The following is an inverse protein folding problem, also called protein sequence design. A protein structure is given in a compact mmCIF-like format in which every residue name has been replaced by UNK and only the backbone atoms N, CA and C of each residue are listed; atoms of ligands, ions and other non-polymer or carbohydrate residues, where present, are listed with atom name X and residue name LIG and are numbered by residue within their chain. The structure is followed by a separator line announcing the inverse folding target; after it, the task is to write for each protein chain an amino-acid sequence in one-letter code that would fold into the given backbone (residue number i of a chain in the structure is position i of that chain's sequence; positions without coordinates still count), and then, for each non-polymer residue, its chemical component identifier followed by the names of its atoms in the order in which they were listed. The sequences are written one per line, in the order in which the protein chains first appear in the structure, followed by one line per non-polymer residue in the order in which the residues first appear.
data_IF_086659638045
#
_entry.id   IF_086659638045
#
_cell.length_a   1.000
_cell.length_b   1.000
_cell.length_c   1.000
_cell.angle_alpha   90.00
_cell.angle_beta   90.00
_cell.angle_gamma   90.00
#
_symmetry.space_group_name_H-M   'P 1'
#
loop_
_entity.id
_entity.type
_entity.pdbx_description
1 polymer ?
#
# COMPACT_ATOMS: atom_id res chain seq x y z
N UNK A 1 -19.66 -23.94 -21.66
CA UNK A 1 -19.45 -22.63 -21.63
C UNK A 1 -18.36 -21.88 -22.05
N UNK A 2 -17.93 -21.25 -22.91
CA UNK A 2 -17.19 -20.20 -23.22
C UNK A 2 -17.05 -19.15 -22.59
N UNK A 3 -16.27 -18.39 -21.75
CA UNK A 3 -15.98 -17.25 -20.95
C UNK A 3 -15.95 -16.49 -22.18
N UNK A 4 -16.54 -15.38 -22.60
CA UNK A 4 -16.23 -14.17 -23.37
C UNK A 4 -15.33 -13.43 -23.19
N UNK A 5 -13.95 -13.13 -23.10
CA UNK A 5 -12.98 -12.53 -22.32
C UNK A 5 -12.51 -11.20 -22.74
N UNK A 6 -14.09 -11.15 -23.77
CA UNK A 6 -13.68 -9.56 -24.25
C UNK A 6 -12.28 -8.55 -24.66
N UNK A 7 -12.05 -9.27 -25.48
CA UNK A 7 -10.33 -9.22 -26.27
C UNK A 7 -10.15 -8.13 -26.97
N UNK A 8 -11.44 -7.24 -27.40
CA UNK A 8 -11.67 -6.21 -28.18
C UNK A 8 -11.55 -5.31 -27.29
N UNK A 9 -11.16 -5.28 -26.45
CA UNK A 9 -10.99 -3.55 -25.41
C UNK A 9 -12.26 -3.14 -25.33
N UNK A 10 -13.18 -3.49 -25.41
CA UNK A 10 -14.59 -2.36 -25.40
C UNK A 10 -15.63 -2.12 -24.04
N UNK A 11 -15.47 -1.23 -23.89
CA UNK A 11 -15.92 -0.42 -22.65
C UNK A 11 -17.63 -0.87 -22.91
N UNK A 12 -18.33 -1.60 -22.29
CA UNK A 12 -19.57 -1.84 -22.31
C UNK A 12 -20.37 -1.14 -21.62
N UNK A 13 -21.95 -0.42 -21.45
CA UNK A 13 -22.22 -0.33 -20.70
C UNK A 13 -22.94 -1.31 -19.15
N UNK A 14 -22.89 -2.06 -19.16
CA UNK A 14 -22.77 -3.12 -18.72
C UNK A 14 -21.75 -3.25 -17.87
N UNK A 15 -20.77 -3.30 -18.39
CA UNK A 15 -19.55 -3.26 -17.96
C UNK A 15 -19.14 -1.96 -16.65
N UNK A 16 -20.11 -0.35 -17.18
CA UNK A 16 -19.78 0.36 -16.36
C UNK A 16 -20.64 0.08 -15.13
N UNK A 17 -21.69 -0.27 -15.26
CA UNK A 17 -22.59 -0.25 -14.80
C UNK A 17 -22.39 -1.35 -13.08
N UNK A 18 -21.88 -2.53 -13.95
CA UNK A 18 -21.12 -3.35 -12.61
C UNK A 18 -19.90 -2.64 -11.77
N UNK A 19 -19.03 -1.67 -12.87
CA UNK A 19 -17.95 -1.50 -12.02
C UNK A 19 -18.54 -0.10 -10.86
N UNK A 20 -19.59 0.50 -11.63
CA UNK A 20 -20.19 2.03 -10.88
C UNK A 20 -20.75 1.45 -9.08
N UNK A 21 -21.36 -0.22 -9.30
CA UNK A 21 -22.33 -0.76 -8.32
C UNK A 21 -21.12 -1.40 -6.98
N UNK A 22 -19.82 -1.28 -7.31
CA UNK A 22 -18.60 -1.42 -6.50
C UNK A 22 -18.59 -0.45 -5.57
N UNK A 23 -18.78 1.07 -6.34
CA UNK A 23 -18.48 1.91 -5.66
C UNK A 23 -18.46 2.00 -3.64
N UNK A 24 -17.73 2.48 -2.70
CA UNK A 24 -18.09 1.71 -1.37
C UNK A 24 -18.08 0.50 -0.61
N UNK A 25 -17.23 -0.64 -1.93
CA UNK A 25 -17.32 -1.63 -1.34
C UNK A 25 -15.55 -1.87 -0.50
N UNK A 26 -15.94 -2.34 0.64
CA UNK A 26 -14.59 -2.22 1.62
C UNK A 26 -13.86 -3.72 0.88
N UNK A 27 -12.92 -3.46 1.54
CA UNK A 27 -12.21 -4.54 1.25
C UNK A 27 -11.06 -4.93 2.71
N UNK A 28 -10.87 -6.05 2.56
CA UNK A 28 -10.05 -6.43 3.86
C UNK A 28 -8.78 -6.27 3.34
N UNK A 29 -7.90 -6.32 4.03
CA UNK A 29 -6.36 -5.64 3.97
C UNK A 29 -5.79 -7.46 4.21
N UNK A 30 -5.37 -8.04 3.07
CA UNK A 30 -4.86 -9.31 3.14
C UNK A 30 -3.32 -9.30 2.85
N UNK A 31 -2.31 -8.93 4.62
CA UNK A 31 -0.76 -9.30 4.52
C UNK A 31 -0.41 -8.25 3.67
N UNK A 32 0.61 -7.46 4.30
CA UNK A 32 1.54 -6.75 3.32
C UNK A 32 2.48 -7.49 2.75
N UNK A 33 3.49 -6.63 2.56
CA UNK A 33 4.87 -7.00 2.01
C UNK A 33 5.61 -7.48 3.21
N UNK A 34 5.62 -5.98 4.04
CA UNK A 34 6.04 -5.98 5.63
C UNK A 34 4.99 -6.16 6.56
N UNK A 35 5.26 -7.05 7.79
CA UNK A 35 4.67 -7.51 8.32
C UNK A 35 4.86 -6.77 10.16
N UNK A 36 6.57 -6.26 10.12
CA UNK A 36 7.13 -6.02 10.56
C UNK A 36 7.96 -4.87 10.97
N UNK A 37 8.17 -4.12 11.53
CA UNK A 37 8.82 -2.20 11.02
C UNK A 37 10.90 -3.05 11.35
N UNK A 38 11.20 -3.60 10.52
CA UNK A 38 12.34 -3.70 10.61
C UNK A 38 13.25 -2.40 10.36
N UNK A 39 14.47 -1.92 10.80
CA UNK A 39 15.27 -1.00 10.45
C UNK A 39 15.85 -1.31 9.10
N UNK A 40 16.32 -2.08 8.68
CA UNK A 40 16.94 -2.10 6.92
C UNK A 40 15.82 -2.18 6.19
N UNK A 41 14.34 -1.99 6.23
CA UNK A 41 13.59 -2.39 5.64
C UNK A 41 13.39 -0.72 5.41
N UNK A 42 12.95 0.09 6.54
CA UNK A 42 12.79 1.23 7.02
C UNK A 42 14.03 2.34 6.49
N UNK A 43 15.25 1.54 6.41
CA UNK A 43 16.49 2.40 5.91
C UNK A 43 16.21 2.55 4.05
N UNK A 44 16.08 1.25 3.81
CA UNK A 44 15.96 1.09 2.24
C UNK A 44 14.48 1.85 1.55
N UNK A 45 13.44 2.00 2.29
CA UNK A 45 12.65 2.91 2.21
C UNK A 45 12.70 4.19 2.10
N UNK A 46 13.18 5.00 2.96
CA UNK A 46 14.24 6.08 3.23
C UNK A 46 14.31 6.24 1.73
N UNK A 47 15.99 5.62 1.85
CA UNK A 47 16.23 5.79 0.63
C UNK A 47 15.49 5.83 -0.74
N UNK A 48 14.92 4.70 -0.90
CA UNK A 48 14.07 4.50 -2.23
C UNK A 48 13.36 5.92 -2.49
N UNK A 49 12.61 6.45 -1.33
CA UNK A 49 11.69 7.59 -1.49
C UNK A 49 12.73 9.16 -1.85
N UNK A 50 14.05 8.81 -1.32
CA UNK A 50 15.37 10.26 -1.27
C UNK A 50 14.70 11.05 0.08
N UNK A 51 14.35 10.31 1.19
CA UNK A 51 14.00 11.36 2.22
C UNK A 51 15.24 10.44 3.56
N UNK A 52 16.04 11.51 3.35
CA UNK A 52 17.25 11.63 4.40
C UNK A 52 17.05 12.29 5.38
N UNK A 53 15.84 11.99 6.31
CA UNK A 53 15.42 13.00 7.42
C UNK A 53 16.16 11.78 8.83
N UNK A 54 16.66 12.25 9.31
CA UNK A 54 17.75 11.38 10.72
C UNK A 54 16.66 10.99 11.78
N UNK A 55 15.96 11.23 11.74
CA UNK A 55 14.37 10.74 12.89
C UNK A 55 14.25 9.11 12.17
N UNK A 56 14.65 8.78 11.15
CA UNK A 56 14.69 7.09 10.75
C UNK A 56 16.02 6.62 10.48
N UNK A 57 16.81 7.68 10.36
CA UNK A 57 18.85 6.91 9.74
C UNK A 57 19.16 6.87 10.75
N UNK A 58 19.42 7.75 11.74
CA UNK A 58 20.42 7.92 12.58
C UNK A 58 19.65 7.55 14.30
N UNK A 59 20.05 6.71 14.87
CA UNK A 59 19.63 6.17 16.08
C UNK A 59 19.99 7.31 17.11
N UNK A 60 21.31 7.61 17.24
CA UNK A 60 21.81 8.53 18.32
C UNK A 60 21.16 9.79 17.78
N UNK A 61 20.86 10.32 16.64
CA UNK A 61 20.06 11.33 17.19
C UNK A 61 18.53 11.22 17.21
N UNK A 62 17.84 10.06 16.90
CA UNK A 62 16.51 9.67 17.49
C UNK A 62 16.48 9.56 18.75
N UNK A 63 17.34 8.65 19.57
CA UNK A 63 17.29 8.99 20.85
C UNK A 63 17.31 9.55 21.79
N UNK A 64 17.97 10.74 20.90
CA UNK A 64 17.78 12.54 21.36
C UNK A 64 16.15 13.14 21.36
N UNK A 65 15.71 12.73 21.07
CA UNK A 65 14.33 12.95 21.05
C UNK A 65 13.58 12.72 21.17
N UNK A 66 12.16 13.03 21.62
CA UNK A 66 11.08 12.93 22.68
C UNK A 66 10.64 11.71 22.21
N UNK A 67 11.01 10.84 21.11
CA UNK A 67 10.58 9.43 20.36
C UNK A 67 11.48 8.40 20.99
N UNK A 68 12.82 8.58 21.38
CA UNK A 68 13.49 8.06 22.00
C UNK A 68 13.98 6.97 21.23
N UNK A 69 13.57 6.46 20.01
CA UNK A 69 13.96 5.50 18.73
C UNK A 69 14.22 6.02 17.75
N UNK A 70 14.00 5.30 16.43
CA UNK A 70 14.42 5.65 15.37
C UNK A 70 12.54 5.52 15.04
N UNK A 71 11.85 6.56 13.88
CA UNK A 71 10.37 6.30 14.19
C UNK A 71 11.19 6.05 12.49
N UNK A 72 9.43 5.70 11.48
CA UNK A 72 9.92 5.71 10.17
C UNK A 72 9.09 6.44 9.27
N UNK A 73 9.56 6.59 8.38
CA UNK A 73 8.96 7.28 7.06
C UNK A 73 7.17 7.03 6.98
N UNK A 74 5.94 8.39 7.12
CA UNK A 74 4.89 7.66 7.50
C UNK A 74 4.11 6.92 6.16
N UNK A 75 5.31 7.04 4.94
CA UNK A 75 4.75 6.83 3.58
C UNK A 75 5.07 4.90 3.66
N UNK A 76 5.94 4.71 4.60
CA UNK A 76 5.96 3.26 4.56
C UNK A 76 4.49 2.36 4.97
N UNK A 77 3.64 2.78 5.45
CA UNK A 77 2.15 1.95 5.79
C UNK A 77 2.30 1.22 4.22
N UNK A 78 2.49 2.43 3.17
CA UNK A 78 2.18 1.22 1.86
C UNK A 78 3.02 0.24 1.88
N UNK A 79 4.23 -0.23 2.07
CA UNK A 79 4.93 -1.36 1.79
C UNK A 79 3.94 -2.42 3.08
N UNK A 80 2.82 -2.15 4.06
CA UNK A 80 2.33 -2.93 5.07
C UNK A 80 1.11 -2.94 4.24
N UNK A 81 0.67 -2.51 3.63
CA UNK A 81 -0.93 -2.31 3.00
C UNK A 81 -0.74 -2.86 1.62
N UNK A 82 0.17 -2.47 1.13
CA UNK A 82 0.50 -2.42 -0.75
C UNK A 82 1.79 -3.56 -1.19
N UNK A 83 1.25 -4.53 -0.51
CA UNK A 83 2.64 -5.74 -0.87
C UNK A 83 2.61 -6.44 -2.71
N UNK A 84 3.81 -7.04 -2.54
CA UNK A 84 3.37 -7.78 -4.22
C UNK A 84 2.42 -9.09 -3.72
N UNK A 85 1.90 -8.89 -4.91
CA UNK A 85 0.37 -9.90 -5.33
C UNK A 85 0.59 -11.71 -5.39
N UNK A 86 1.55 -11.87 -4.06
CA UNK A 86 1.87 -13.32 -4.10
C UNK A 86 0.16 -14.10 -4.39
N UNK A 87 -0.82 -14.00 -3.70
CA UNK A 87 -2.07 -14.34 -3.34
C UNK A 87 -3.18 -13.73 -4.09
N UNK A 88 -3.09 -13.11 -5.65
CA UNK A 88 -4.13 -12.50 -6.40
C UNK A 88 -5.24 -11.55 -5.76
N UNK A 89 -5.20 -11.36 -4.26
CA UNK A 89 -6.09 -10.70 -3.79
C UNK A 89 -5.83 -9.27 -3.07
N UNK A 90 -5.79 -8.33 -4.19
CA UNK A 90 -5.89 -6.50 -3.98
C UNK A 90 -7.39 -6.29 -3.26
N UNK A 91 -6.83 -5.22 -2.57
CA UNK A 91 -8.11 -4.52 -2.45
C UNK A 91 -8.21 -3.81 -3.59
N UNK A 92 -9.89 -3.98 -4.40
CA UNK A 92 -9.40 -4.08 -5.95
C UNK A 92 -9.53 -5.41 -6.89
N UNK A 93 -8.66 -6.45 -6.64
CA UNK A 93 -7.85 -7.24 -7.52
C UNK A 93 -8.51 -8.01 -8.73
N UNK A 94 -8.04 -7.85 -9.93
CA UNK A 94 -8.67 -8.26 -11.15
C UNK A 94 -9.90 -7.27 -11.52
N UNK A 95 -10.27 -6.17 -11.02
CA UNK A 95 -10.92 -5.56 -11.25
C UNK A 95 -11.30 -4.29 -12.27
N UNK A 96 -11.46 -4.20 -13.32
CA UNK A 96 -10.94 -2.76 -14.77
C UNK A 96 -11.82 -3.70 -15.53
N UNK A 97 -11.76 -2.35 -16.75
CA UNK A 97 -12.56 -2.99 -18.42
C UNK A 97 -10.91 -3.65 -18.86
N UNK A 98 -11.68 -4.49 -19.60
CA UNK A 98 -10.64 -5.76 -20.43
C UNK A 98 -10.02 -4.64 -21.29
N UNK A 99 -8.65 -4.91 -21.87
CA UNK A 99 -7.67 -3.73 -22.65
C UNK A 99 -7.59 -2.41 -21.58
N UNK A 100 -8.08 -2.32 -20.55
CA UNK A 100 -7.78 -1.17 -20.17
C UNK A 100 -7.02 -1.06 -18.74
N UNK A 101 -5.61 -0.82 -18.71
CA UNK A 101 -4.66 -0.43 -17.77
C UNK A 101 -4.99 0.56 -16.26
N UNK A 102 -5.10 0.30 -15.31
CA UNK A 102 -5.55 0.62 -14.13
C UNK A 102 -4.64 1.88 -14.02
N UNK A 103 -4.77 3.16 -13.39
CA UNK A 103 -3.97 4.04 -12.45
C UNK A 103 -4.08 4.08 -11.65
N UNK A 104 -3.34 4.72 -10.36
CA UNK A 104 -3.38 4.82 -8.86
C UNK A 104 -3.94 6.30 -9.07
N UNK A 105 -5.20 6.39 -8.77
CA UNK A 105 -5.84 7.71 -8.75
C UNK A 105 -5.61 9.03 -7.89
N UNK A 106 -5.56 8.20 -6.45
CA UNK A 106 -5.25 8.70 -5.23
C UNK A 106 -5.26 8.20 -4.14
N UNK A 107 -4.55 8.04 -3.00
CA UNK A 107 -4.69 8.07 -1.41
C UNK A 107 -4.83 9.10 -0.57
N UNK A 108 -5.68 8.26 0.12
CA UNK A 108 -5.81 9.86 1.75
C UNK A 108 -5.53 8.60 3.13
N UNK A 109 -4.73 8.93 3.39
CA UNK A 109 -4.04 8.79 4.14
C UNK A 109 -4.06 9.70 5.92
N UNK A 110 -4.12 9.25 7.30
CA UNK A 110 -4.39 10.15 8.37
C UNK A 110 -3.39 9.08 9.53
N UNK A 111 -2.54 9.91 9.85
CA UNK A 111 -1.66 9.47 11.10
C UNK A 111 -1.85 9.85 12.39
N UNK A 112 -2.23 8.82 12.99
CA UNK A 112 -2.86 9.14 14.70
C UNK A 112 -1.30 8.93 15.45
N UNK A 113 -0.79 8.07 14.80
CA UNK A 113 0.73 7.82 16.24
C UNK A 113 1.53 7.71 14.65
N UNK A 114 3.35 8.62 15.38
CA UNK A 114 4.43 8.00 14.36
C UNK A 114 4.35 6.33 14.83
N UNK A 115 4.57 5.70 13.89
CA UNK A 115 5.20 4.61 13.58
C UNK A 115 6.92 4.17 14.00
N UNK A 116 7.21 3.28 14.83
CA UNK A 116 8.66 2.89 15.72
C UNK A 116 9.03 1.95 14.86
N UNK A 117 10.46 1.49 15.05
CA UNK A 117 11.25 0.69 14.50
C UNK A 117 10.42 -0.47 15.76
N UNK A 118 10.25 -1.98 15.38
CA UNK A 118 9.48 -3.24 16.17
C UNK A 118 8.04 -3.24 16.41
N UNK A 119 7.48 -1.75 15.79
CA UNK A 119 6.72 -1.97 15.51
C UNK A 119 5.64 -3.02 14.51
N UNK A 120 4.49 -4.03 14.67
CA UNK A 120 4.02 -5.28 14.03
C UNK A 120 2.90 -4.58 13.39
N UNK A 121 2.56 -4.97 11.78
CA UNK A 121 1.67 -4.45 11.48
C UNK A 121 0.32 -5.58 11.65
N UNK A 122 -0.93 -4.93 11.75
CA UNK A 122 -2.04 -5.43 11.37
C UNK A 122 -2.42 -7.38 11.40
N UNK A 123 -2.52 -7.93 11.76
CA UNK A 123 -2.36 -9.74 11.40
C UNK A 123 -3.20 -9.41 9.89
#
# INVERSE_FOLDING_TARGET
MTTDLNIDSKITKEALERARARIGEKTALIGGFNTEVQLDMVRHWAEGIGDDNPLWLDSAYAAKTRHGTILVPPSYLQSVRTGPMWHGRSTGGFRGFPGVHRFWASDKWEWFVPMKHGDVGYP
#
